data_IF_011057215076
#
_entry.id   IF_011057215076
#
_cell.length_a   1.000
_cell.length_b   1.000
_cell.length_c   1.000
_cell.angle_alpha   90.00
_cell.angle_beta   90.00
_cell.angle_gamma   90.00
#
_symmetry.space_group_name_H-M   'P 1'
#
loop_
_entity.id
_entity.type
_entity.pdbx_description
1 polymer ?
#
# COMPACT_ATOMS: atom_id res chain seq x y z
N UNK A 1 26.25 12.25 6.74
CA UNK A 1 25.79 11.13 5.97
C UNK A 1 24.72 10.40 6.16
N UNK A 2 23.23 10.55 5.85
CA UNK A 2 22.14 9.99 5.86
C UNK A 2 22.27 8.73 5.47
N UNK A 3 21.80 7.40 5.92
CA UNK A 3 22.21 6.11 5.46
C UNK A 3 21.67 6.40 4.23
N UNK A 4 21.35 6.56 2.94
CA UNK A 4 21.16 5.80 1.86
C UNK A 4 19.91 4.23 1.88
N UNK A 5 18.56 5.30 2.13
CA UNK A 5 17.49 3.75 2.53
C UNK A 5 17.57 3.11 1.38
N UNK A 6 18.24 1.96 0.88
CA UNK A 6 18.17 1.20 -0.15
C UNK A 6 16.09 1.08 -0.19
N UNK A 7 15.45 1.17 0.11
CA UNK A 7 13.87 1.44 -0.22
C UNK A 7 13.66 2.31 -1.49
N UNK A 8 14.41 3.62 -0.76
CA UNK A 8 14.30 4.68 -1.70
C UNK A 8 14.95 4.51 -3.09
N UNK A 9 16.41 3.68 -3.05
CA UNK A 9 16.99 3.60 -4.17
C UNK A 9 16.13 2.57 -5.38
N UNK A 10 15.42 1.81 -4.31
CA UNK A 10 14.89 0.14 -5.61
C UNK A 10 12.77 1.30 -5.64
N UNK A 11 12.42 1.95 -4.92
CA UNK A 11 10.99 1.70 -4.61
C UNK A 11 10.65 3.30 -4.04
N UNK A 12 9.43 3.50 -4.31
CA UNK A 12 8.59 4.45 -3.07
C UNK A 12 8.65 3.75 -1.74
N UNK A 13 8.87 4.93 -1.04
CA UNK A 13 9.00 4.18 0.56
C UNK A 13 7.52 3.58 0.93
N UNK A 14 6.29 4.40 0.21
CA UNK A 14 5.00 4.70 0.63
C UNK A 14 4.18 3.12 0.15
N UNK A 15 4.58 3.11 -1.04
CA UNK A 15 4.12 2.10 -2.18
C UNK A 15 5.02 0.42 -1.51
N UNK A 16 6.31 0.53 -1.40
CA UNK A 16 6.72 -0.68 -0.88
C UNK A 16 6.22 -0.97 0.53
N UNK A 17 6.05 0.00 1.69
CA UNK A 17 5.29 -0.05 3.05
C UNK A 17 4.25 -0.99 2.93
N UNK A 18 3.13 -0.01 1.71
CA UNK A 18 1.62 -0.45 1.69
C UNK A 18 1.87 -2.37 1.18
N UNK A 19 2.84 -2.73 -0.04
CA UNK A 19 3.16 -4.31 -0.62
C UNK A 19 3.51 -5.27 0.99
N UNK A 20 4.59 -4.50 1.64
CA UNK A 20 5.21 -5.32 3.02
C UNK A 20 4.03 -5.87 4.08
N UNK A 21 3.19 -4.61 4.20
CA UNK A 21 2.43 -4.37 5.52
C UNK A 21 1.14 -5.63 4.79
N UNK A 22 1.12 -5.42 3.52
CA UNK A 22 0.13 -6.32 2.89
C UNK A 22 0.47 -7.99 3.38
N UNK A 23 1.64 -7.89 2.63
CA UNK A 23 2.19 -9.42 2.88
C UNK A 23 2.46 -10.32 4.53
N UNK A 24 2.59 -9.41 5.44
CA UNK A 24 2.84 -9.69 6.77
C UNK A 24 1.60 -9.73 7.71
N UNK A 25 0.59 -9.47 6.75
CA UNK A 25 -0.80 -9.51 7.76
C UNK A 25 -1.07 -10.69 7.96
N UNK A 26 -2.00 -11.51 8.75
CA UNK A 26 -2.15 -12.87 9.00
C UNK A 26 -3.77 -12.75 8.19
N UNK A 27 -4.37 -11.74 7.68
CA UNK A 27 -5.59 -12.03 7.02
C UNK A 27 -5.78 -12.11 5.55
N UNK A 28 -6.76 -12.92 5.12
CA UNK A 28 -6.10 -12.66 3.47
C UNK A 28 -6.75 -11.34 2.75
N UNK A 29 -7.24 -10.59 3.37
CA UNK A 29 -8.14 -9.81 3.11
C UNK A 29 -7.77 -8.30 3.78
N UNK A 30 -7.33 -6.96 3.29
CA UNK A 30 -6.99 -5.81 4.42
C UNK A 30 -7.68 -4.80 3.44
N UNK A 31 -8.51 -3.93 5.10
CA UNK A 31 -9.17 -3.13 4.48
C UNK A 31 -8.30 -1.46 4.24
N UNK A 32 -8.11 -0.66 3.25
CA UNK A 32 -7.51 0.15 2.77
C UNK A 32 -7.56 1.38 3.68
N UNK A 33 -8.46 1.63 4.60
CA UNK A 33 -8.20 2.24 6.12
C UNK A 33 -7.33 2.02 6.78
N UNK A 34 -7.18 0.57 6.99
CA UNK A 34 -5.90 0.21 8.34
C UNK A 34 -4.74 0.30 7.24
N UNK A 35 -4.74 -0.27 6.12
CA UNK A 35 -3.66 0.20 5.42
C UNK A 35 -2.96 1.88 5.29
N UNK A 36 -3.95 1.97 4.96
CA UNK A 36 -3.94 4.01 5.08
C UNK A 36 -3.29 4.51 6.65
N UNK A 37 -3.86 3.71 7.83
CA UNK A 37 -2.99 4.25 9.20
C UNK A 37 -1.83 3.81 9.34
N UNK A 38 -1.30 2.39 8.84
CA UNK A 38 -0.18 1.82 8.96
C UNK A 38 0.97 2.35 8.33
N UNK A 39 0.75 3.09 6.88
CA UNK A 39 1.70 3.37 6.04
C UNK A 39 1.26 5.39 6.23
N UNK A 40 0.71 6.04 7.42
CA UNK A 40 0.51 7.37 7.65
C UNK A 40 0.36 8.06 6.22
N UNK A 41 -1.00 7.45 5.45
CA UNK A 41 -1.07 8.37 4.34
C UNK A 41 -2.51 8.23 4.57
N UNK A 42 -3.32 9.41 3.55
CA UNK A 42 -4.26 9.86 3.48
C UNK A 42 -4.71 8.87 2.47
N UNK A 43 -6.47 8.28 3.03
CA UNK A 43 -7.11 7.18 2.18
C UNK A 43 -7.31 7.49 0.67
N UNK A 44 -7.64 8.62 0.39
CA UNK A 44 -7.97 9.10 -0.99
C UNK A 44 -6.66 8.62 -1.64
N UNK A 45 -5.25 8.95 -1.11
CA UNK A 45 -3.57 8.33 -1.79
C UNK A 45 -3.73 6.81 -1.82
N UNK A 46 -4.25 6.52 -0.60
CA UNK A 46 -3.37 4.74 -0.65
C UNK A 46 -4.85 4.17 -1.89
N UNK A 47 -5.97 4.16 -1.95
CA UNK A 47 -6.95 3.92 -2.88
C UNK A 47 -6.25 4.49 -4.31
N UNK A 48 -5.90 5.34 -4.39
CA UNK A 48 -4.94 5.82 -5.82
C UNK A 48 -3.83 4.98 -6.28
N UNK A 49 -3.19 4.36 -5.32
CA UNK A 49 -2.17 3.64 -5.59
C UNK A 49 -2.31 2.06 -5.46
N UNK A 50 -3.41 1.89 -4.80
CA UNK A 50 -3.41 0.38 -4.91
C UNK A 50 -4.61 0.13 -6.52
N UNK A 51 -4.93 1.33 -6.67
CA UNK A 51 -5.67 1.22 -7.93
C UNK A 51 -4.46 1.43 -9.51
N UNK A 52 -3.45 1.36 -9.23
CA UNK A 52 -2.11 1.19 -9.95
C UNK A 52 -1.61 -0.01 -9.87
N UNK A 53 -1.57 -0.48 -8.51
CA UNK A 53 -0.77 -1.51 -8.56
C UNK A 53 -1.65 -3.22 -8.23
N UNK A 54 -3.10 -2.58 -9.06
CA UNK A 54 -4.02 -3.41 -9.35
C UNK A 54 -4.30 -3.69 -10.74
N UNK A 55 -4.08 -2.55 -11.43
CA UNK A 55 -3.41 -2.34 -13.22
C UNK A 55 -2.32 -2.66 -13.57
N UNK A 56 -1.45 -2.93 -12.55
CA UNK A 56 -0.08 -3.65 -12.62
C UNK A 56 -0.38 -5.20 -12.64
N UNK A 57 -1.21 -5.56 -11.81
CA UNK A 57 -1.27 -6.64 -11.66
C UNK A 57 -0.75 -7.52 -10.42
N UNK A 58 -0.31 -6.52 -10.10
CA UNK A 58 0.52 -6.60 -8.05
C UNK A 58 -0.38 -7.04 -7.41
N UNK A 59 -1.70 -6.42 -6.92
CA UNK A 59 -2.84 -6.69 -5.84
C UNK A 59 -4.36 -6.93 -6.66
N UNK A 60 -5.08 -7.60 -6.03
CA UNK A 60 -6.54 -7.38 -6.20
C UNK A 60 -7.45 -6.61 -5.12
N UNK A 61 -7.74 -5.40 -5.59
CA UNK A 61 -8.67 -4.17 -4.83
C UNK A 61 -10.15 -4.59 -4.96
N UNK A 62 -10.40 -5.37 -4.14
CA UNK A 62 -12.57 -5.29 -3.93
C UNK A 62 -12.86 -4.04 -3.58
N UNK A 63 -13.65 -3.41 -4.24
CA UNK A 63 -14.08 -2.29 -3.75
C UNK A 63 -15.74 -2.80 -3.75
N UNK A 64 -16.14 -3.21 -2.41
CA UNK A 64 -17.35 -3.43 -2.17
C UNK A 64 -18.13 -2.16 -1.30
N UNK A 65 -18.59 -1.56 -2.45
CA UNK A 65 -19.82 -0.54 -1.67
C UNK A 65 -19.44 0.91 -1.86
N UNK A 66 -20.16 2.07 -1.80
CA UNK A 66 -19.73 3.30 -1.97
C UNK A 66 -19.35 3.95 -0.73
N UNK A 67 -18.24 4.28 -1.18
CA UNK A 67 -17.53 5.75 -0.06
C UNK A 67 -17.79 5.85 1.13
#
# INVERSE_FOLDING_TARGET
MGKTDMLNVFFREKPAFMLIEMRRSPKNAIYASNLAKAVDCTYSHVVKILQQMEKAGMVNFDKKGRL
#
